data_IF_827466538878
#
_entry.id   IF_827466538878
#
_cell.length_a   1.000
_cell.length_b   1.000
_cell.length_c   1.000
_cell.angle_alpha   90.00
_cell.angle_beta   90.00
_cell.angle_gamma   90.00
#
_symmetry.space_group_name_H-M   'P 1'
#
loop_
_entity.id
_entity.type
_entity.pdbx_description
1 polymer ?
#
# COMPACT_ATOMS: atom_id res chain seq x y z
N UNK A 1 -4.08 -19.41 9.12
CA UNK A 1 -2.85 -18.58 8.56
C UNK A 1 -2.78 -18.18 7.36
N UNK A 2 -2.24 -17.17 7.40
CA UNK A 2 -2.13 -16.48 6.26
C UNK A 2 -1.31 -17.01 5.05
N UNK A 3 -1.44 -17.29 3.68
CA UNK A 3 -0.35 -17.75 2.86
C UNK A 3 0.99 -16.05 2.69
N UNK A 4 2.33 -17.07 1.85
CA UNK A 4 2.90 -15.59 1.16
C UNK A 4 2.26 -14.89 0.60
N UNK A 5 1.69 -15.15 0.14
CA UNK A 5 0.47 -13.79 -1.20
C UNK A 5 0.27 -12.68 -0.40
N UNK A 6 -0.62 -13.29 0.58
CA UNK A 6 -1.76 -12.59 1.31
C UNK A 6 -0.80 -11.57 2.31
N UNK A 7 0.61 -12.13 2.92
CA UNK A 7 1.32 -11.42 3.62
C UNK A 7 2.13 -10.03 2.97
N UNK A 8 2.22 -10.70 1.86
CA UNK A 8 3.05 -9.57 0.83
C UNK A 8 1.64 -8.63 0.64
N UNK A 9 0.56 -8.76 0.09
CA UNK A 9 -0.29 -7.61 -0.20
C UNK A 9 -1.01 -7.32 0.81
N UNK A 10 -0.93 -7.31 2.16
CA UNK A 10 -0.75 -6.75 3.31
C UNK A 10 0.18 -5.85 3.57
N UNK A 11 1.63 -6.25 2.98
CA UNK A 11 2.84 -5.11 3.13
C UNK A 11 2.66 -3.97 1.98
N UNK A 12 2.25 -4.95 0.81
CA UNK A 12 1.43 -3.71 -0.30
C UNK A 12 0.89 -2.60 0.12
N UNK A 13 -0.16 -2.82 0.96
CA UNK A 13 -1.31 -2.17 1.97
C UNK A 13 -1.08 -1.16 2.63
N UNK A 14 0.39 -1.46 3.48
CA UNK A 14 1.01 -0.43 4.47
C UNK A 14 1.87 0.55 3.56
N UNK A 15 1.99 0.18 2.74
CA UNK A 15 3.17 1.29 1.61
C UNK A 15 1.91 1.91 0.93
N UNK A 16 0.86 1.72 0.21
CA UNK A 16 -0.04 2.42 -0.75
C UNK A 16 -0.72 3.52 -0.08
N UNK A 17 -0.84 3.39 1.40
CA UNK A 17 -1.28 4.09 2.88
C UNK A 17 -0.20 4.87 2.75
N UNK A 18 0.91 4.81 3.10
CA UNK A 18 1.75 5.53 3.04
C UNK A 18 2.48 6.92 1.87
N UNK A 19 2.19 6.24 0.45
CA UNK A 19 2.48 6.59 -0.52
C UNK A 19 0.78 7.65 -0.65
N UNK A 20 0.13 7.23 -0.57
CA UNK A 20 -1.08 7.94 -1.04
C UNK A 20 -1.37 9.03 0.08
N UNK A 21 -0.86 9.25 1.02
CA UNK A 21 -1.08 9.94 1.76
C UNK A 21 -0.48 10.92 1.66
N UNK A 22 -1.82 12.46 1.63
CA UNK A 22 -1.36 14.19 1.08
C UNK A 22 -1.20 14.29 -0.45
N UNK A 23 -1.73 13.07 -1.06
CA UNK A 23 -2.00 13.04 -2.47
C UNK A 23 -3.16 12.90 -2.64
N UNK A 24 -3.62 13.48 -4.31
CA UNK A 24 -4.93 13.53 -4.80
C UNK A 24 -5.65 11.58 -4.63
N UNK A 25 -4.77 11.37 -4.47
CA UNK A 25 -5.25 9.13 -4.66
C UNK A 25 -5.69 9.34 -3.35
N UNK A 26 -5.03 9.75 -2.26
CA UNK A 26 -5.49 9.38 -0.72
C UNK A 26 -7.22 9.69 -0.52
N UNK A 27 -8.12 10.22 -1.27
CA UNK A 27 -9.50 10.21 -0.92
C UNK A 27 -9.81 8.96 -1.47
N UNK A 28 -9.27 8.72 -2.60
CA UNK A 28 -10.17 7.21 -3.07
C UNK A 28 -9.70 5.41 -2.18
N UNK A 29 -8.56 5.97 -1.98
CA UNK A 29 -7.58 4.77 -1.24
C UNK A 29 -8.33 4.74 0.19
N UNK A 30 -8.14 6.15 0.80
CA UNK A 30 -9.04 5.82 2.26
C UNK A 30 -10.22 5.42 2.27
N UNK A 31 -11.04 5.45 1.08
CA UNK A 31 -12.78 5.05 1.50
C UNK A 31 -12.87 4.03 1.27
N UNK A 32 -11.79 3.27 0.43
CA UNK A 32 -12.05 1.65 -0.05
C UNK A 32 -11.52 0.95 0.92
N UNK A 33 -10.25 1.38 1.67
CA UNK A 33 -10.20 0.80 2.93
C UNK A 33 -10.99 0.71 4.20
N UNK A 34 -11.65 2.20 4.32
CA UNK A 34 -12.22 2.10 4.89
C UNK A 34 -13.41 1.35 4.69
N UNK A 35 -13.91 1.03 4.00
CA UNK A 35 -15.42 0.32 3.81
C UNK A 35 -14.56 -1.20 4.02
N UNK A 36 -13.42 -1.17 3.21
CA UNK A 36 -12.90 -3.48 3.59
C UNK A 36 -12.56 -3.22 5.04
N UNK A 37 -12.14 -2.74 5.68
CA UNK A 37 -12.45 -2.81 7.23
C UNK A 37 -13.48 -2.81 8.21
N UNK A 38 -14.07 -1.85 7.43
CA UNK A 38 -16.05 -1.55 8.51
C UNK A 38 -16.31 -3.27 8.21
N UNK A 39 -16.22 -3.64 6.92
CA UNK A 39 -17.50 -4.84 6.71
C UNK A 39 -18.58 -4.63 6.32
N UNK A 40 -18.81 -3.82 5.74
CA UNK A 40 -20.36 -3.02 6.17
C UNK A 40 -20.83 -2.20 6.68
N UNK A 41 -20.22 -2.23 8.20
CA UNK A 41 -20.91 -1.60 9.31
C UNK A 41 -20.46 -0.36 9.00
N UNK A 42 -21.30 0.43 8.72
CA UNK A 42 -21.24 2.03 8.57
C UNK A 42 -20.56 2.60 10.03
N UNK A 43 -20.99 2.25 11.42
CA UNK A 43 -20.01 2.59 12.32
C UNK A 43 -19.04 2.11 12.66
N UNK A 44 -18.43 0.90 11.84
CA UNK A 44 -16.81 0.75 11.81
C UNK A 44 -16.39 1.42 11.24
N UNK A 45 -16.78 1.44 9.54
CA UNK A 45 -16.32 2.37 8.38
C UNK A 45 -15.86 3.75 8.90
N UNK A 46 -16.91 4.28 9.28
CA UNK A 46 -15.91 5.79 10.12
C UNK A 46 -14.92 5.61 11.03
N UNK A 47 -15.03 4.44 12.42
CA UNK A 47 -14.06 4.63 12.83
C UNK A 47 -12.66 4.25 12.32
N UNK A 48 -12.57 3.43 10.92
CA UNK A 48 -11.58 3.43 10.18
C UNK A 48 -10.84 4.63 9.41
N UNK A 49 -12.14 4.86 8.64
CA UNK A 49 -11.80 6.68 8.27
C UNK A 49 -11.03 7.43 9.19
N UNK A 50 -11.64 7.65 10.62
CA UNK A 50 -10.47 8.65 11.68
C UNK A 50 -9.38 8.35 11.44
N UNK A 51 -9.08 7.19 11.35
CA UNK A 51 -7.97 6.35 12.03
C UNK A 51 -6.78 6.19 10.40
N UNK A 52 -7.64 6.51 9.63
CA UNK A 52 -6.90 7.28 8.33
C UNK A 52 -6.47 8.02 8.09
N UNK A 53 -7.78 9.09 8.32
CA UNK A 53 -7.32 10.43 8.63
C UNK A 53 -6.26 11.21 9.11
N UNK A 54 -6.27 10.66 10.52
CA UNK A 54 -4.91 10.76 11.67
C UNK A 54 -3.50 10.41 11.20
N UNK A 55 -3.85 8.58 10.28
CA UNK A 55 -2.42 8.70 9.86
C UNK A 55 -2.07 9.40 8.82
N UNK A 56 -2.99 9.85 7.99
CA UNK A 56 -2.29 10.86 6.73
C UNK A 56 -2.40 12.26 7.32
N UNK A 57 -2.77 12.81 8.88
CA UNK A 57 -2.06 14.28 9.29
C UNK A 57 -0.60 13.89 9.72
N UNK A 58 -0.23 12.68 10.53
CA UNK A 58 0.95 12.26 10.99
C UNK A 58 1.88 12.19 9.92
N UNK A 59 1.73 11.69 8.53
CA UNK A 59 2.44 11.59 7.97
C UNK A 59 2.78 13.07 6.59
N UNK A 60 1.90 13.94 6.78
CA UNK A 60 1.88 15.19 5.77
C UNK A 60 2.64 16.08 7.06
N UNK A 61 2.82 15.99 8.59
CA UNK A 61 3.40 16.56 9.05
C UNK A 61 4.62 16.43 9.94
N UNK A 62 4.84 15.02 9.10
CA UNK A 62 6.15 14.40 9.07
C UNK A 62 7.11 15.17 8.23
N UNK A 63 6.00 15.23 6.85
CA UNK A 63 6.98 15.70 5.75
C UNK A 63 7.98 14.55 5.10
N UNK A 64 8.99 15.35 4.26
CA UNK A 64 10.13 14.34 3.61
C UNK A 64 11.13 14.07 4.38
N UNK A 65 11.39 14.54 5.55
CA UNK A 65 12.25 14.10 6.58
C UNK A 65 11.64 12.81 7.79
N UNK A 66 10.43 12.57 7.67
CA UNK A 66 9.36 11.49 8.27
C UNK A 66 9.36 10.24 8.22
N UNK A 67 11.13 9.86 7.35
CA UNK A 67 11.48 8.06 7.38
C UNK A 67 11.13 7.33 8.07
N UNK A 68 11.04 7.39 9.70
CA UNK A 68 11.00 6.62 10.69
C UNK A 68 9.32 6.65 10.86
N UNK A 69 8.83 7.58 10.87
CA UNK A 69 6.99 7.80 11.00
C UNK A 69 6.51 7.28 9.84
N UNK A 70 6.90 7.46 8.29
CA UNK A 70 6.73 6.46 7.44
C UNK A 70 6.87 4.84 7.50
N UNK A 71 7.72 4.66 8.35
CA UNK A 71 8.21 2.67 8.40
C UNK A 71 6.92 2.84 9.50
N UNK A 72 7.14 3.42 10.84
CA UNK A 72 6.21 2.98 11.80
C UNK A 72 5.04 3.06 11.31
N UNK A 73 4.03 3.74 10.42
CA UNK A 73 2.61 3.55 10.32
C UNK A 73 2.18 3.05 8.79
N UNK A 74 3.64 2.56 8.05
CA UNK A 74 3.68 1.81 6.82
C UNK A 74 3.43 -0.01 7.40
N UNK A 75 4.11 -0.07 8.68
CA UNK A 75 3.89 -1.88 9.54
C UNK A 75 2.82 -1.53 10.53
N UNK A 76 2.23 -0.52 10.81
CA UNK A 76 1.03 -1.29 11.67
C UNK A 76 0.04 -1.03 10.47
N UNK A 77 -0.13 -0.34 9.39
CA UNK A 77 -1.53 -0.69 8.09
C UNK A 77 -0.87 -2.59 8.06
N UNK A 78 0.05 -2.62 7.67
CA UNK A 78 0.18 -3.97 7.38
C UNK A 78 -0.12 -5.22 7.93
N UNK A 79 0.22 -4.72 9.36
CA UNK A 79 -0.20 -5.92 10.68
C UNK A 79 -1.60 -5.62 10.22
N UNK A 80 -2.32 -4.85 10.58
CA UNK A 80 -3.82 -4.27 10.36
C UNK A 80 -4.38 -5.10 9.57
N UNK A 81 -3.87 -5.50 8.27
CA UNK A 81 -4.48 -5.99 7.24
C UNK A 81 -4.37 -7.45 7.40
N UNK A 82 -3.14 -7.67 7.88
CA UNK A 82 -2.66 -9.24 8.27
C UNK A 82 -4.03 -9.66 8.98
N UNK A 83 -3.93 -9.42 10.08
CA UNK A 83 -5.21 -9.37 11.66
C UNK A 83 -6.62 -9.15 10.59
N UNK A 84 -7.14 -8.20 10.04
CA UNK A 84 -8.03 -8.55 9.14
C UNK A 84 -7.89 -9.83 8.44
N UNK A 85 -7.61 -9.73 7.54
CA UNK A 85 -7.36 -11.15 6.78
C UNK A 85 -7.28 -12.46 7.68
N UNK A 86 -6.53 -12.01 8.72
CA UNK A 86 -6.79 -13.60 9.47
C UNK A 86 -8.30 -13.73 10.50
N UNK A 87 -8.87 -12.93 10.61
CA UNK A 87 -10.11 -12.96 11.39
C UNK A 87 -11.10 -13.56 10.61
N UNK A 88 -11.01 -13.20 8.77
CA UNK A 88 -12.11 -13.38 7.92
C UNK A 88 -12.40 -14.54 7.75
N UNK A 89 -13.67 -15.27 7.61
CA UNK A 89 -13.98 -16.63 6.70
C UNK A 89 -13.39 -16.96 5.60
N UNK A 90 -12.90 -18.24 5.41
CA UNK A 90 -12.02 -18.44 3.86
C UNK A 90 -12.76 -17.81 2.61
N UNK A 91 -14.26 -17.58 2.36
CA UNK A 91 -14.71 -17.21 1.23
C UNK A 91 -15.00 -15.13 1.69
N UNK A 92 -15.10 -14.77 2.63
CA UNK A 92 -14.62 -13.45 3.02
C UNK A 92 -13.48 -12.72 2.82
N UNK A 93 -12.41 -14.06 3.58
CA UNK A 93 -11.29 -13.35 3.26
C UNK A 93 -10.46 -13.52 2.03
N UNK A 94 -11.05 -14.36 0.63
CA UNK A 94 -11.15 -13.63 -1.01
C UNK A 94 -11.64 -13.24 -0.92
N UNK A 95 -12.90 -12.63 -1.14
CA UNK A 95 -13.44 -11.34 -1.62
C UNK A 95 -12.49 -10.28 -1.09
N UNK A 96 -11.95 -10.37 0.21
CA UNK A 96 -11.37 -9.10 0.93
C UNK A 96 -9.73 -9.06 -0.11
N UNK A 97 -9.12 -10.19 -0.16
CA UNK A 97 -8.30 -10.15 -1.12
C UNK A 97 -8.04 -10.02 -2.70
N UNK A 98 -9.02 -10.17 -2.89
CA UNK A 98 -9.57 -9.64 -4.46
C UNK A 98 -9.42 -8.21 -4.85
N UNK A 99 -10.74 -7.56 -3.68
CA UNK A 99 -10.73 -6.02 -3.74
C UNK A 99 -9.43 -5.59 -3.54
N UNK A 100 -8.70 -5.70 -2.25
CA UNK A 100 -7.07 -5.00 -1.62
C UNK A 100 -6.54 -5.11 -2.97
N UNK A 101 -6.40 -6.41 -3.59
CA UNK A 101 -5.79 -6.42 -4.84
C UNK A 101 -5.82 -5.69 -6.30
N UNK A 102 -7.20 -5.41 -6.21
CA UNK A 102 -7.62 -4.49 -7.38
C UNK A 102 -7.37 -2.89 -6.70
N UNK A 103 -7.29 -2.72 -6.02
CA UNK A 103 -7.27 -1.45 -5.06
C UNK A 103 -5.64 -0.92 -5.19
N UNK A 104 -5.01 -2.24 -5.46
CA UNK A 104 -3.31 -1.60 -5.01
C UNK A 104 -3.26 -1.51 -6.90
N UNK A 105 -3.59 -2.64 -7.91
CA UNK A 105 -3.57 -2.52 -9.21
C UNK A 105 -4.23 -0.88 -9.46
N UNK A 106 -4.78 -0.65 -8.99
CA UNK A 106 -5.48 0.96 -9.30
C UNK A 106 -4.77 1.58 -9.12
N UNK A 107 -4.31 1.73 -8.11
CA UNK A 107 -3.02 3.07 -7.34
C UNK A 107 -1.49 2.67 -8.21
N UNK A 108 -1.67 1.65 -8.86
CA UNK A 108 -0.37 1.60 -9.39
C UNK A 108 -0.24 1.60 -10.86
N UNK A 109 -1.68 2.05 -11.02
CA UNK A 109 -1.66 2.55 -12.88
C UNK A 109 -1.66 3.93 -12.46
N UNK A 110 -1.98 4.41 -11.28
CA UNK A 110 -2.18 6.08 -11.46
C UNK A 110 -0.98 6.55 -11.71
N UNK A 111 -0.21 5.83 -11.07
CA UNK A 111 1.50 6.10 -10.68
C UNK A 111 1.97 6.26 -11.52
N UNK A 112 1.98 5.36 -12.61
CA UNK A 112 2.84 5.61 -13.81
C UNK A 112 2.53 6.62 -14.86
N UNK A 113 3.63 7.24 -14.91
CA UNK A 113 4.00 8.79 -15.91
C UNK A 113 3.58 8.05 -16.64
N UNK A 114 3.17 9.11 -17.86
CA UNK A 114 2.71 8.89 -19.47
C UNK A 114 4.01 9.22 -20.04
N UNK A 115 4.66 8.15 -20.44
CA UNK A 115 6.36 8.40 -20.97
C UNK A 115 7.02 9.15 -20.81
N UNK A 116 8.31 8.83 -20.01
CA UNK A 116 9.70 8.96 -19.92
C UNK A 116 10.30 10.54 -18.99
N UNK A 117 9.56 9.81 -17.94
CA UNK A 117 10.54 10.43 -16.78
C UNK A 117 10.94 9.11 -15.57
N UNK A 118 12.10 9.31 -14.92
CA UNK A 118 12.42 9.03 -13.41
C UNK A 118 12.05 10.29 -12.58
N UNK A 119 12.06 9.56 -11.68
CA UNK A 119 12.58 8.78 -10.48
C UNK A 119 11.56 8.65 -9.22
N UNK A 120 11.37 7.43 -8.50
CA UNK A 120 11.33 6.98 -7.47
C UNK A 120 10.67 5.60 -7.25
N UNK A 121 11.25 4.33 -7.25
CA UNK A 121 11.21 3.00 -7.32
C UNK A 121 11.06 2.25 -6.16
N UNK A 122 10.23 1.45 -6.49
CA UNK A 122 9.47 0.25 -5.19
C UNK A 122 9.69 -1.17 -5.98
N UNK A 123 10.24 -2.26 -4.99
CA UNK A 123 10.72 -3.15 -5.52
C UNK A 123 9.02 -4.34 -5.12
N UNK A 124 8.65 -5.08 -5.92
CA UNK A 124 7.74 -5.91 -6.30
C UNK A 124 8.55 -7.55 -6.41
N UNK A 125 8.54 -8.29 -5.77
CA UNK A 125 9.08 -9.60 -6.37
C UNK A 125 10.65 -9.49 -7.48
N UNK A 126 9.84 -10.13 -8.55
CA UNK A 126 11.58 -10.11 -9.10
C UNK A 126 11.95 -8.48 -10.20
N UNK A 127 10.80 -7.86 -9.50
CA UNK A 127 10.79 -6.27 -10.15
C UNK A 127 11.82 -5.34 -9.39
N UNK A 128 12.63 -4.75 -9.95
CA UNK A 128 13.39 -3.71 -8.95
C UNK A 128 13.19 -2.19 -9.54
N UNK A 129 12.84 -1.41 -8.56
CA UNK A 129 12.36 0.21 -8.74
C UNK A 129 13.58 0.67 -7.51
N UNK A 130 13.67 1.38 -7.47
CA UNK A 130 14.67 2.26 -6.73
C UNK A 130 14.65 4.56 -6.70
N UNK A 131 14.73 5.20 -5.50
CA UNK A 131 14.34 6.60 -5.98
C UNK A 131 15.55 7.23 -5.19
N UNK A 132 15.86 8.91 -5.99
CA UNK A 132 16.58 9.61 -4.99
C UNK A 132 17.86 10.63 -6.11
N UNK A 133 18.32 11.47 -6.48
CA UNK A 133 19.23 12.18 -7.27
C UNK A 133 20.65 11.22 -7.75
N UNK A 134 21.12 11.16 -9.03
CA UNK A 134 22.30 10.83 -9.46
C UNK A 134 21.73 9.33 -9.43
N UNK A 135 20.81 8.02 -10.00
CA UNK A 135 20.17 6.90 -10.20
C UNK A 135 20.73 6.85 -11.52
N UNK A 136 21.30 5.36 -11.18
CA UNK A 136 22.03 5.04 -13.03
C UNK A 136 21.81 3.46 -12.58
N UNK A 137 21.18 2.60 -13.74
CA UNK A 137 21.04 1.55 -13.74
C UNK A 137 21.55 0.76 -14.85
N UNK A 138 22.77 -0.49 -14.74
CA UNK A 138 23.29 -1.58 -15.42
C UNK A 138 22.94 -2.99 -15.27
N UNK A 139 22.21 -2.81 -16.46
CA UNK A 139 21.38 -4.94 -16.52
C UNK A 139 22.78 -5.55 -17.33
N UNK A 140 23.14 -6.39 -16.71
CA UNK A 140 23.89 -7.79 -17.44
C UNK A 140 23.22 -9.11 -16.94
N UNK A 141 23.04 -9.44 -18.50
CA UNK A 141 22.41 -10.81 -18.57
C UNK A 141 23.38 -11.81 -19.53
N UNK A 142 23.63 -12.62 -18.63
CA UNK A 142 24.72 -13.86 -19.03
C UNK A 142 23.76 -15.03 -19.32
N UNK A 143 23.78 -15.80 -20.39
CA UNK A 143 22.78 -17.26 -20.43
C UNK A 143 23.62 -17.96 -20.22
N UNK A 144 22.84 -18.93 -18.79
CA UNK A 144 22.81 -20.22 -18.48
C UNK A 144 22.63 -21.28 -19.48
N UNK A 145 23.39 -22.38 -19.67
CA UNK A 145 23.64 -23.13 -20.59
C UNK A 145 22.80 -24.74 -20.72
#
# INVERSE_FOLDING_TARGET
MLDEAMVALAASAGSGVVQAAGTDAWLALRNRLARLFGRGDRRQETVQLERLDRTEAELTAAGQDGDEQRTRLGAAWRTRTEDLLEQLEPEERAAAVAELRALLDEAAQAARPAAGGFTRNVFHGPTAVQSGDGNVQVNRFDARP
#
